data_IF_731807698624
#
_entry.id   IF_731807698624
#
_cell.length_a   1.000
_cell.length_b   1.000
_cell.length_c   1.000
_cell.angle_alpha   90.00
_cell.angle_beta   90.00
_cell.angle_gamma   90.00
#
_symmetry.space_group_name_H-M   'P 1'
#
loop_
_entity.id
_entity.type
_entity.pdbx_description
1 polymer ?
#
# COMPACT_ATOMS: atom_id res chain seq x y z
N UNK A 1 -7.06 -12.52 4.61
CA UNK A 1 -7.09 -11.13 4.01
C UNK A 1 -5.77 -10.51 3.80
N UNK A 2 -5.29 -10.17 2.29
CA UNK A 2 -4.41 -9.53 2.40
C UNK A 2 -4.07 -8.53 0.80
N UNK A 3 -3.32 -7.54 1.42
CA UNK A 3 -3.40 -5.93 0.44
C UNK A 3 -2.94 -6.69 -1.12
N UNK A 4 -2.87 -6.31 -2.23
CA UNK A 4 -2.62 -6.60 -3.66
C UNK A 4 -2.96 -5.29 -4.48
N UNK A 5 -1.60 -5.10 -5.17
CA UNK A 5 -1.80 -4.25 -6.12
C UNK A 5 -1.84 -2.93 -5.01
N UNK A 6 -0.88 -2.72 -4.80
CA UNK A 6 -0.13 -1.49 -4.05
C UNK A 6 0.26 -0.59 -4.97
N UNK A 7 -0.03 0.76 -4.59
CA UNK A 7 0.04 2.00 -5.15
C UNK A 7 0.14 3.18 -4.54
N UNK A 8 1.28 3.88 -5.33
CA UNK A 8 1.88 5.36 -4.89
C UNK A 8 0.91 6.33 -5.81
N UNK A 9 -0.14 7.14 -4.88
CA UNK A 9 -0.52 7.98 -6.67
C UNK A 9 -1.16 7.69 -7.87
N UNK A 10 -1.87 6.53 -7.73
CA UNK A 10 -2.67 5.80 -8.24
C UNK A 10 -1.77 4.83 -9.05
N UNK A 11 -0.44 4.67 -8.98
CA UNK A 11 0.36 3.96 -10.01
C UNK A 11 1.09 3.16 -9.53
N UNK A 12 1.66 1.93 -9.57
CA UNK A 12 2.25 1.05 -9.57
C UNK A 12 3.91 1.22 -9.86
N UNK A 13 5.32 1.17 -8.38
CA UNK A 13 5.80 1.87 -8.63
C UNK A 13 6.08 2.77 -9.46
N UNK A 14 6.38 4.22 -8.69
CA UNK A 14 6.23 5.35 -9.89
C UNK A 14 7.55 5.70 -9.42
N UNK A 15 7.99 6.91 -10.26
CA UNK A 15 8.86 7.36 -10.17
C UNK A 15 8.83 8.61 -10.12
N UNK A 16 9.24 9.75 -9.87
CA UNK A 16 9.41 11.28 -9.99
C UNK A 16 8.11 11.69 -9.24
N UNK A 17 7.41 11.62 -8.10
CA UNK A 17 6.38 11.72 -7.12
C UNK A 17 6.78 13.30 -6.66
N UNK A 18 6.50 14.32 -7.24
CA UNK A 18 6.95 15.69 -6.28
C UNK A 18 5.63 15.94 -4.83
N UNK A 19 4.61 14.96 -4.36
CA UNK A 19 3.92 15.52 -3.92
C UNK A 19 4.37 15.12 -2.44
N UNK A 20 4.78 15.99 -1.50
CA UNK A 20 4.84 15.97 -0.28
C UNK A 20 4.25 14.68 0.41
N UNK A 21 2.75 14.65 0.56
CA UNK A 21 2.28 13.70 1.16
C UNK A 21 1.52 12.61 0.11
N UNK A 22 2.10 11.58 -0.45
CA UNK A 22 1.40 11.20 -1.71
C UNK A 22 0.12 10.28 -0.78
N UNK A 23 -0.52 9.59 -1.74
CA UNK A 23 -2.24 8.60 -1.23
C UNK A 23 -1.13 7.35 -1.41
N UNK A 24 -1.51 6.56 -0.58
CA UNK A 24 -0.77 5.13 -0.56
C UNK A 24 -2.52 4.65 -0.63
N UNK A 25 -2.51 3.08 -1.70
CA UNK A 25 -3.87 2.75 -1.98
C UNK A 25 -3.26 1.00 -2.12
N UNK A 26 -4.30 -0.06 -1.69
CA UNK A 26 -4.18 -0.96 -2.24
C UNK A 26 -5.35 -2.01 -2.35
N UNK A 27 -5.80 -3.15 -2.62
CA UNK A 27 -7.20 -3.58 -2.97
C UNK A 27 -6.83 -4.87 -1.59
N UNK A 28 -8.16 -5.04 -1.52
CA UNK A 28 -7.81 -6.27 -0.47
C UNK A 28 -8.81 -7.58 -1.37
N UNK A 29 -7.71 -8.80 -0.52
CA UNK A 29 -8.08 -9.93 -1.30
C UNK A 29 -8.48 -11.25 -0.26
N UNK A 30 -9.10 -12.07 -0.21
CA UNK A 30 -10.08 -12.57 0.75
C UNK A 30 -10.73 -14.15 0.11
N UNK A 31 -10.36 -15.26 0.74
CA UNK A 31 -11.47 -16.14 0.09
C UNK A 31 -13.21 -16.07 0.87
N UNK A 32 -12.81 -15.29 1.43
CA UNK A 32 -14.27 -15.04 2.93
C UNK A 32 -15.09 -13.97 1.79
N UNK A 33 -16.44 -14.11 2.52
CA UNK A 33 -17.71 -13.04 2.28
C UNK A 33 -17.81 -12.07 2.98
N UNK A 34 -17.94 -10.64 2.82
CA UNK A 34 -18.42 -9.91 3.74
C UNK A 34 -17.18 -9.27 4.28
N UNK A 35 -16.00 -9.30 4.51
CA UNK A 35 -15.25 -8.93 4.63
C UNK A 35 -14.55 -7.74 4.68
N UNK A 36 -14.27 -6.73 5.75
CA UNK A 36 -13.99 -5.77 5.92
C UNK A 36 -12.34 -4.92 6.62
N UNK A 37 -11.92 -4.13 6.34
CA UNK A 37 -10.51 -3.76 6.90
C UNK A 37 -11.03 -2.91 7.83
N UNK A 38 -10.69 -3.06 9.31
CA UNK A 38 -10.85 -2.35 10.49
C UNK A 38 -9.41 -1.21 11.07
N UNK A 39 -8.47 -2.03 10.37
CA UNK A 39 -7.70 -1.14 10.65
C UNK A 39 -6.21 -1.41 9.62
N UNK A 40 -4.98 -0.27 9.20
CA UNK A 40 -4.07 -0.64 8.82
C UNK A 40 -2.64 0.28 9.65
N UNK A 41 -1.91 -0.51 8.67
CA UNK A 41 -0.14 -0.03 9.10
C UNK A 41 0.45 -0.10 7.43
N UNK A 42 1.00 1.70 7.57
CA UNK A 42 1.71 1.24 6.64
C UNK A 42 3.54 1.27 6.56
N UNK A 43 4.25 0.88 6.29
CA UNK A 43 5.91 1.09 6.48
C UNK A 43 6.47 1.24 5.26
N UNK A 44 7.10 2.22 5.25
CA UNK A 44 8.04 2.75 4.25
C UNK A 44 9.76 3.28 4.86
N UNK A 45 10.25 2.83 3.84
CA UNK A 45 11.67 3.03 4.13
C UNK A 45 12.94 3.20 3.11
N UNK A 46 13.86 3.93 3.23
CA UNK A 46 14.74 4.62 2.18
C UNK A 46 15.61 3.33 1.50
N UNK A 47 15.45 2.64 2.28
CA UNK A 47 16.00 0.81 1.35
C UNK A 47 15.49 -0.31 1.89
N UNK A 48 15.45 -1.46 0.79
CA UNK A 48 14.60 -2.58 1.43
C UNK A 48 15.49 -3.55 2.93
N UNK A 49 16.55 -3.20 2.89
CA UNK A 49 17.29 -3.93 4.45
C UNK A 49 16.33 -3.19 5.09
N UNK A 50 15.85 -1.44 5.32
CA UNK A 50 15.34 -0.77 6.51
C UNK A 50 13.60 -1.31 6.46
N UNK A 51 13.01 -2.04 6.36
CA UNK A 51 11.81 -2.47 6.25
C UNK A 51 11.80 -3.68 7.13
N UNK A 52 10.70 -3.21 8.27
CA UNK A 52 11.23 -4.34 9.03
C UNK A 52 9.60 -4.86 9.58
#
# INVERSE_FOLDING_TARGET
MQPIELTCEYAVNPLGIDIPKPRFGWLLTSSERDVMQSAYRILVASSEDRLA
#
